data_IF_774209371908
#
_entry.id   IF_774209371908
#
_cell.length_a   1.000
_cell.length_b   1.000
_cell.length_c   1.000
_cell.angle_alpha   90.00
_cell.angle_beta   90.00
_cell.angle_gamma   90.00
#
_symmetry.space_group_name_H-M   'P 1'
#
loop_
_entity.id
_entity.type
_entity.pdbx_description
1 polymer ?
#
# COMPACT_ATOMS: atom_id res chain seq x y z
N UNK A 1 -1.81 -6.23 17.05
CA UNK A 1 -0.53 -7.26 17.10
C UNK A 1 0.03 -6.70 15.27
N UNK A 2 0.58 -6.78 14.92
CA UNK A 2 1.79 -6.72 13.68
C UNK A 2 1.10 -7.10 12.14
N UNK A 3 0.91 -7.05 11.75
CA UNK A 3 0.69 -7.36 10.33
C UNK A 3 1.64 -6.98 9.00
N UNK A 4 1.93 -7.86 8.36
CA UNK A 4 2.53 -7.46 6.93
C UNK A 4 1.53 -7.85 5.81
N UNK A 5 1.40 -6.62 5.23
CA UNK A 5 0.67 -7.01 4.13
C UNK A 5 1.67 -6.46 2.96
N UNK A 6 1.25 -7.53 1.94
CA UNK A 6 1.93 -7.23 1.08
C UNK A 6 1.20 -7.06 -0.27
N UNK A 7 0.85 -5.92 -1.07
CA UNK A 7 -0.01 -5.59 -2.70
C UNK A 7 1.08 -6.07 -3.81
N UNK A 8 0.71 -6.84 -4.76
CA UNK A 8 0.82 -7.11 -6.25
C UNK A 8 0.51 -6.07 -6.85
N UNK A 9 1.29 -5.16 -7.49
CA UNK A 9 0.32 -4.60 -8.95
C UNK A 9 0.44 -5.43 -10.19
N UNK A 10 -0.81 -5.74 -10.30
CA UNK A 10 -0.92 -5.65 -11.55
C UNK A 10 -0.04 -5.46 -12.98
N UNK A 11 -0.12 -5.87 -14.30
CA UNK A 11 0.58 -5.12 -15.25
C UNK A 11 0.36 -4.65 -15.81
N UNK A 12 1.11 -3.49 -16.53
CA UNK A 12 0.63 -2.14 -17.14
C UNK A 12 -0.54 -1.24 -16.07
N UNK A 13 -0.29 -1.39 -14.61
CA UNK A 13 -1.27 -0.62 -14.03
C UNK A 13 -0.52 0.87 -13.44
N UNK A 14 0.35 1.40 -13.91
CA UNK A 14 1.08 2.61 -13.31
C UNK A 14 -0.10 3.62 -13.37
N UNK A 15 -1.13 3.85 -14.54
CA UNK A 15 -1.89 5.01 -14.50
C UNK A 15 -2.71 4.74 -13.89
N UNK A 16 -3.25 3.65 -13.14
CA UNK A 16 -4.27 3.37 -12.32
C UNK A 16 -3.71 3.41 -10.59
N UNK A 17 -2.71 2.96 -10.35
CA UNK A 17 -1.97 3.37 -9.25
C UNK A 17 -1.96 4.49 -9.09
N UNK A 18 -1.77 5.46 -9.51
CA UNK A 18 -1.01 7.14 -9.87
C UNK A 18 -2.66 8.03 -9.04
N UNK A 19 -3.37 7.38 -10.38
CA UNK A 19 -4.58 8.26 -10.03
C UNK A 19 -5.80 7.30 -8.81
N UNK A 20 -5.11 6.04 -8.25
CA UNK A 20 -5.43 5.84 -6.89
C UNK A 20 -5.16 5.85 -5.33
N UNK A 21 -3.51 6.83 -5.53
CA UNK A 21 -2.38 6.90 -4.42
C UNK A 21 -2.92 8.07 -3.61
N UNK A 22 -3.70 9.22 -4.07
CA UNK A 22 -4.21 10.28 -3.12
C UNK A 22 -4.91 9.45 -2.08
N UNK A 23 -5.85 8.44 -2.66
CA UNK A 23 -7.03 8.01 -1.92
C UNK A 23 -6.23 6.62 -0.81
N UNK A 24 -5.34 5.79 -1.43
CA UNK A 24 -4.58 4.65 -0.91
C UNK A 24 -3.64 5.24 0.33
N UNK A 25 -2.98 6.77 0.35
CA UNK A 25 -1.85 7.40 1.10
C UNK A 25 -2.92 8.17 1.86
N UNK A 26 -4.19 8.78 1.85
CA UNK A 26 -5.55 8.71 3.49
C UNK A 26 -5.39 7.83 4.42
N UNK A 27 -5.69 6.68 4.00
CA UNK A 27 -5.38 5.47 4.40
C UNK A 27 -4.25 5.16 5.51
N UNK A 28 -2.92 5.20 5.20
CA UNK A 28 -2.18 5.12 5.76
C UNK A 28 -1.83 6.53 6.89
N UNK A 29 -2.06 7.74 6.36
CA UNK A 29 -1.91 8.49 6.94
C UNK A 29 -2.58 8.70 8.30
N UNK A 30 -4.31 7.86 8.04
CA UNK A 30 -4.79 7.62 9.61
C UNK A 30 -4.36 6.97 10.35
N UNK A 31 -3.73 5.45 9.79
CA UNK A 31 -2.94 4.73 10.71
C UNK A 31 -1.43 5.25 11.22
N UNK A 32 -0.96 6.25 10.76
CA UNK A 32 0.02 7.02 11.65
C UNK A 32 -0.79 7.79 12.61
N UNK A 33 -1.11 8.51 12.11
CA UNK A 33 -2.01 9.16 12.98
C UNK A 33 -2.26 8.26 14.51
N UNK A 34 -2.92 7.60 14.08
CA UNK A 34 -3.38 6.53 15.82
C UNK A 34 -1.79 5.86 16.12
N UNK A 35 -0.75 6.48 15.69
CA UNK A 35 0.23 5.51 16.34
C UNK A 35 0.32 3.81 15.88
N UNK A 36 -0.21 3.38 14.57
CA UNK A 36 -0.51 1.82 14.24
C UNK A 36 -0.04 1.72 13.05
N UNK A 37 0.89 2.24 12.44
CA UNK A 37 1.83 2.30 10.91
C UNK A 37 3.11 1.96 11.50
N UNK A 38 3.98 0.92 11.49
CA UNK A 38 5.36 0.83 11.97
C UNK A 38 6.60 1.40 10.40
N UNK A 39 5.72 1.09 9.42
CA UNK A 39 5.90 1.30 7.80
C UNK A 39 5.56 0.97 6.82
N UNK A 40 5.80 2.24 5.74
CA UNK A 40 5.12 1.42 4.58
C UNK A 40 6.05 2.15 3.33
N UNK A 41 5.61 1.60 2.11
CA UNK A 41 6.54 1.89 1.21
C UNK A 41 6.19 1.34 -0.37
N UNK A 42 5.99 1.85 -1.64
CA UNK A 42 6.11 1.02 -2.68
C UNK A 42 7.36 -0.14 -3.01
N UNK A 43 6.80 -0.88 -3.90
CA UNK A 43 8.69 -1.76 -5.08
C UNK A 43 8.84 -0.82 -5.73
N UNK A 44 9.65 -0.17 -5.97
CA UNK A 44 9.76 0.67 -7.73
C UNK A 44 10.32 -1.29 -8.29
N UNK A 45 9.88 -0.62 -9.34
CA UNK A 45 10.40 -1.65 -10.57
C UNK A 45 11.79 -1.70 -10.85
N UNK A 46 12.79 -0.86 -10.66
CA UNK A 46 13.68 -0.62 -10.88
C UNK A 46 14.95 -0.14 -9.81
N UNK A 47 15.85 -0.07 -9.94
CA UNK A 47 16.75 0.26 -8.42
C UNK A 47 17.01 1.83 -8.19
N UNK A 48 15.55 2.68 -7.81
CA UNK A 48 15.70 3.99 -8.08
C UNK A 48 14.38 3.72 -6.77
N UNK A 49 14.25 5.38 -6.19
CA UNK A 49 13.66 5.83 -4.93
C UNK A 49 12.06 6.49 -6.28
N UNK A 50 12.63 7.05 -7.66
CA UNK A 50 11.36 7.60 -8.46
C UNK A 50 12.01 6.90 -9.82
N UNK A 51 11.03 5.39 -9.80
CA UNK A 51 11.06 4.29 -11.15
C UNK A 51 10.87 5.68 -12.09
N UNK A 52 9.85 6.39 -12.66
CA UNK A 52 9.31 7.31 -13.35
C UNK A 52 8.48 6.60 -14.42
N UNK A 53 8.74 6.15 -15.37
CA UNK A 53 7.88 5.21 -16.07
C UNK A 53 7.74 3.77 -16.00
N UNK A 54 9.13 3.12 -15.75
CA UNK A 54 9.13 2.03 -14.67
C UNK A 54 8.22 1.62 -13.62
N UNK A 55 7.85 2.13 -12.83
CA UNK A 55 6.71 2.01 -12.46
C UNK A 55 6.89 1.30 -11.31
N UNK A 56 5.97 0.32 -11.02
CA UNK A 56 6.16 -0.44 -9.41
C UNK A 56 5.36 -1.76 -9.49
N UNK A 57 6.29 -2.65 -9.06
CA UNK A 57 5.40 -3.99 -8.61
C UNK A 57 4.59 -4.13 -7.72
N UNK A 58 4.47 -3.14 -7.18
CA UNK A 58 4.02 -3.51 -5.30
C UNK A 58 4.20 -2.95 -4.26
N UNK A 59 3.52 -3.17 -3.27
CA UNK A 59 3.62 -2.31 -1.72
C UNK A 59 3.89 -3.19 -0.89
N UNK A 60 4.71 -2.47 0.31
CA UNK A 60 4.77 -3.02 1.41
C UNK A 60 3.71 -2.20 2.64
N UNK A 61 2.81 -2.59 3.88
CA UNK A 61 2.75 -1.93 4.37
C UNK A 61 2.83 -3.41 6.50
N UNK A 62 3.16 -2.26 6.56
CA UNK A 62 3.03 -3.15 8.48
C UNK A 62 2.83 -2.12 9.30
N UNK A 63 1.60 -2.69 9.89
CA UNK A 63 0.90 -2.01 10.88
C UNK A 63 0.04 -2.81 11.88
N UNK A 64 -0.55 -2.15 13.10
CA UNK A 64 -1.36 -2.76 14.05
C UNK A 64 -2.66 -2.79 13.81
N UNK A 65 -3.34 -4.18 13.86
CA UNK A 65 -4.91 -4.56 13.80
C UNK A 65 -5.37 -5.45 14.97
N UNK A 66 -5.86 -5.29 15.61
CA UNK A 66 -6.71 -6.32 16.62
C UNK A 66 -6.78 -7.74 15.85
N UNK A 67 -7.07 -8.48 15.21
CA UNK A 67 -7.08 -9.41 14.52
C UNK A 67 -7.07 -9.64 12.87
N UNK A 68 -6.51 -10.82 12.41
CA UNK A 68 -6.21 -11.11 10.94
C UNK A 68 -7.16 -10.84 10.27
N UNK A 69 -8.63 -10.73 10.86
CA UNK A 69 -9.88 -10.99 10.21
C UNK A 69 -10.29 -9.53 9.76
N UNK A 70 -9.66 -8.37 11.06
CA UNK A 70 -9.78 -6.51 10.55
C UNK A 70 -8.61 -6.42 9.87
N UNK A 71 -7.15 -7.02 9.76
CA UNK A 71 -5.96 -6.41 9.04
C UNK A 71 -6.70 -6.77 7.35
N UNK A 72 -7.10 -8.26 7.27
CA UNK A 72 -7.59 -8.33 5.39
C UNK A 72 -8.99 -7.55 5.01
N UNK A 73 -9.49 -7.24 6.17
CA UNK A 73 -10.80 -6.41 5.69
C UNK A 73 -10.72 -4.82 5.23
N UNK A 74 -9.11 -4.58 6.04
CA UNK A 74 -8.72 -3.33 5.74
C UNK A 74 -7.86 -3.39 4.35
N UNK A 75 -7.08 -4.61 4.30
CA UNK A 75 -6.80 -4.52 2.81
C UNK A 75 -7.40 -4.69 1.63
N UNK A 76 -8.46 -5.37 2.06
CA UNK A 76 -9.46 -5.33 1.12
C UNK A 76 -10.24 -4.57 0.40
N UNK A 77 -10.30 -2.98 1.26
CA UNK A 77 -10.47 -1.90 1.05
C UNK A 77 -9.37 -1.21 0.74
N UNK A 78 -8.89 -1.70 0.04
CA UNK A 78 -7.41 -0.69 -0.70
C UNK A 78 -7.96 -0.47 -2.10
N UNK A 79 -7.80 1.16 -2.42
CA UNK A 79 -8.15 1.64 -3.71
C UNK A 79 -6.91 1.52 -4.83
N UNK A 80 -5.93 0.65 -4.62
CA UNK A 80 -5.31 -0.22 -5.59
C UNK A 80 -6.78 -1.45 -6.10
N UNK A 81 -7.22 -2.01 -5.39
CA UNK A 81 -7.95 -3.27 -6.28
C UNK A 81 -8.66 -2.73 -6.50
N UNK A 82 -9.35 -1.60 -7.23
CA UNK A 82 -10.43 -0.91 -7.93
C UNK A 82 -9.52 -0.53 -9.54
#
# INVERSE_FOLDING_TARGET
>A
MLYAIIGQDAPDSLARRVASRPAHLARLQALKAQGRLLLAGPFPAVDAEDPGAAGYTGSLIVAEFHSLAQAQAWADADPYLT
#
